data_IF_825653481730
#
_entry.id   IF_825653481730
#
_cell.length_a   1.000
_cell.length_b   1.000
_cell.length_c   1.000
_cell.angle_alpha   90.00
_cell.angle_beta   90.00
_cell.angle_gamma   90.00
#
_symmetry.space_group_name_H-M   'P 1'
#
loop_
_entity.id
_entity.type
_entity.pdbx_description
1 polymer ?
#
# COMPACT_ATOMS: atom_id res chain seq x y z
N UNK A 1 21.79 17.62 16.25
CA UNK A 1 21.66 18.75 17.89
C UNK A 1 20.45 17.54 18.71
N UNK A 2 20.34 17.84 19.83
CA UNK A 2 19.81 17.34 20.75
C UNK A 2 18.59 17.39 20.79
N UNK A 3 17.53 16.35 21.63
CA UNK A 3 16.03 16.69 22.48
C UNK A 3 15.07 16.87 22.08
N UNK A 4 13.87 15.86 22.18
CA UNK A 4 13.31 15.36 23.38
C UNK A 4 12.45 14.28 23.49
N UNK A 5 12.59 13.48 24.26
CA UNK A 5 11.80 12.46 25.00
C UNK A 5 10.09 13.07 25.50
N UNK A 6 9.49 12.53 25.84
CA UNK A 6 8.54 12.52 26.80
C UNK A 6 7.43 11.56 26.52
N UNK A 7 7.90 10.71 27.92
CA UNK A 7 6.88 9.85 28.22
C UNK A 7 5.86 10.05 29.11
N UNK A 8 4.57 9.08 29.08
CA UNK A 8 3.61 9.94 29.96
C UNK A 8 2.32 8.78 31.06
N UNK A 9 2.72 8.26 31.66
CA UNK A 9 1.89 7.21 32.49
C UNK A 9 0.18 7.46 32.27
N UNK A 10 -0.43 6.82 31.92
CA UNK A 10 -0.90 5.51 32.85
C UNK A 10 -2.35 5.25 32.85
N UNK A 11 -3.00 3.93 32.53
CA UNK A 11 -4.29 3.44 32.91
C UNK A 11 -4.57 2.87 34.28
N UNK A 12 -5.47 3.27 35.44
CA UNK A 12 -5.32 2.56 36.54
C UNK A 12 -6.25 1.28 36.37
N UNK A 13 -6.36 -0.13 36.61
CA UNK A 13 -7.10 -1.18 37.00
C UNK A 13 -7.94 -1.01 38.23
N UNK A 14 -8.91 -1.26 38.50
CA UNK A 14 -9.82 -1.52 39.70
C UNK A 14 -10.52 -2.36 39.74
N UNK A 15 -9.95 -3.58 40.75
CA UNK A 15 -10.01 -5.26 41.40
C UNK A 15 -11.29 -4.85 42.14
N UNK A 16 -12.43 -5.39 41.63
CA UNK A 16 -13.60 -6.05 42.53
C UNK A 16 -13.21 -7.00 43.00
N UNK A 17 -13.85 -7.46 44.34
CA UNK A 17 -13.46 -8.46 45.47
C UNK A 17 -14.31 -10.21 45.40
N UNK A 18 -13.92 -11.08 45.36
CA UNK A 18 -14.34 -12.41 45.57
C UNK A 18 -15.15 -12.61 46.59
N UNK A 19 -16.74 -13.50 46.61
CA UNK A 19 -17.02 -14.11 47.65
C UNK A 19 -17.67 -15.24 47.38
N UNK A 20 -17.32 -16.45 48.20
CA UNK A 20 -17.89 -18.11 48.68
C UNK A 20 -18.62 -18.33 49.19
N UNK A 21 -18.92 -19.33 49.04
CA UNK A 21 -19.82 -20.09 49.46
C UNK A 21 -21.06 -21.16 48.15
N UNK A 22 -21.51 -22.06 48.64
CA UNK A 22 -21.10 -23.52 48.96
C UNK A 22 -21.92 -24.51 48.82
N UNK A 23 -22.01 -25.87 48.44
CA UNK A 23 -22.64 -26.88 48.83
C UNK A 23 -23.46 -27.82 47.32
N UNK A 24 -23.05 -28.70 46.90
CA UNK A 24 -23.46 -30.54 47.03
C UNK A 24 -24.95 -30.53 45.68
N UNK A 25 -24.59 -31.35 44.85
CA UNK A 25 -25.10 -33.06 45.15
C UNK A 25 -26.32 -32.61 43.89
N UNK A 26 -26.48 -33.37 42.43
CA UNK A 26 -26.49 -34.72 41.97
C UNK A 26 -26.34 -35.08 40.64
N UNK A 27 -26.08 -36.23 40.42
CA UNK A 27 -25.88 -36.63 39.67
C UNK A 27 -27.29 -36.47 38.35
N UNK A 28 -26.85 -36.55 36.94
CA UNK A 28 -27.58 -37.45 35.76
C UNK A 28 -26.94 -37.66 34.57
N UNK A 29 -26.77 -38.66 34.12
CA UNK A 29 -25.60 -39.43 32.84
C UNK A 29 -26.85 -38.91 31.55
N UNK A 30 -25.41 -38.44 30.63
CA UNK A 30 -26.37 -38.14 29.43
C UNK A 30 -25.54 -38.12 28.23
N UNK A 31 -25.55 -38.89 27.09
CA UNK A 31 -24.22 -39.20 26.14
C UNK A 31 -23.41 -38.36 25.92
N UNK A 32 -22.16 -39.10 25.96
CA UNK A 32 -21.15 -38.15 24.97
C UNK A 32 -21.08 -39.01 23.40
N UNK A 33 -21.74 -38.12 22.87
CA UNK A 33 -20.95 -37.56 21.35
C UNK A 33 -19.73 -37.10 21.00
N UNK A 34 -18.78 -38.19 20.93
CA UNK A 34 -17.52 -37.86 20.32
C UNK A 34 -17.75 -37.57 19.15
N UNK A 35 -18.02 -35.95 18.42
CA UNK A 35 -17.47 -35.94 17.13
C UNK A 35 -16.52 -35.28 17.39
N UNK A 36 -15.87 -36.42 16.42
CA UNK A 36 -14.32 -35.94 15.98
C UNK A 36 -14.26 -34.68 15.08
N UNK A 37 -13.53 -33.72 15.88
CA UNK A 37 -13.05 -32.17 15.47
C UNK A 37 -12.53 -32.41 14.48
N UNK A 38 -12.14 -32.49 13.22
CA UNK A 38 -11.08 -32.50 12.22
C UNK A 38 -10.73 -30.77 12.48
N UNK A 39 -9.56 -31.07 13.10
CA UNK A 39 -8.75 -30.02 13.42
C UNK A 39 -8.06 -29.88 11.93
N UNK A 40 -8.42 -29.55 11.10
CA UNK A 40 -7.75 -28.62 10.07
C UNK A 40 -6.91 -27.70 10.26
N UNK A 41 -5.73 -28.07 10.60
CA UNK A 41 -4.86 -26.84 10.88
C UNK A 41 -4.42 -25.91 9.89
N UNK A 42 -5.17 -25.23 8.94
CA UNK A 42 -4.98 -24.17 7.99
C UNK A 42 -3.33 -23.38 8.73
N UNK A 43 -2.67 -23.55 8.02
CA UNK A 43 -1.50 -22.79 8.62
C UNK A 43 -1.72 -21.45 7.94
N UNK A 44 -2.24 -20.41 8.80
CA UNK A 44 -2.26 -19.20 8.09
C UNK A 44 -1.09 -18.68 7.17
N UNK A 45 -0.21 -18.53 6.49
CA UNK A 45 0.53 -18.05 5.83
C UNK A 45 0.45 -16.84 6.24
N UNK A 46 1.22 -15.86 6.87
CA UNK A 46 1.47 -14.78 6.79
C UNK A 46 0.91 -13.50 5.33
N UNK A 47 -0.39 -13.02 5.59
CA UNK A 47 -1.24 -12.85 3.87
C UNK A 47 -0.10 -11.03 3.58
N UNK A 48 0.90 -10.90 3.48
CA UNK A 48 1.56 -10.11 3.32
C UNK A 48 1.91 -10.09 1.03
N UNK A 49 0.63 -9.97 0.50
CA UNK A 49 0.56 -9.05 -0.80
C UNK A 49 1.15 -8.32 -1.56
N UNK A 50 0.94 -7.29 -0.76
CA UNK A 50 1.69 -6.12 -1.12
C UNK A 50 2.18 -5.34 -0.14
N UNK A 51 2.85 -4.12 -0.22
CA UNK A 51 3.05 -3.40 0.38
C UNK A 51 2.06 -2.47 0.93
N UNK A 52 1.25 -2.65 2.05
CA UNK A 52 -0.05 -1.96 2.58
C UNK A 52 0.18 -1.12 3.70
N UNK A 53 0.07 0.24 3.85
CA UNK A 53 -0.16 0.92 5.24
C UNK A 53 -0.69 -0.03 6.23
N UNK A 54 0.00 -0.18 7.20
CA UNK A 54 -0.04 -0.98 7.88
C UNK A 54 0.07 -0.72 9.35
N UNK A 55 -0.90 -1.12 10.36
CA UNK A 55 -0.20 -1.22 12.26
C UNK A 55 -0.13 -2.84 12.48
N UNK A 56 0.83 -2.61 13.05
CA UNK A 56 1.65 -3.98 13.68
C UNK A 56 0.85 -4.13 15.39
N UNK A 57 0.47 -5.63 15.16
CA UNK A 57 -0.15 -5.81 16.26
C UNK A 57 0.04 -7.06 16.85
N UNK A 58 1.13 -7.34 17.74
CA UNK A 58 2.33 -8.52 17.70
C UNK A 58 2.42 -8.38 16.90
N UNK A 59 2.56 -10.07 16.26
CA UNK A 59 3.25 -10.19 15.26
C UNK A 59 2.48 -10.22 13.86
N UNK A 60 1.46 -9.54 13.63
CA UNK A 60 0.64 -9.33 12.76
C UNK A 60 0.85 -8.03 12.32
N UNK A 61 0.79 -7.86 11.02
CA UNK A 61 0.69 -6.54 9.97
C UNK A 61 -1.28 -6.54 9.88
N UNK A 62 -1.80 -5.19 10.51
CA UNK A 62 -2.94 -5.08 9.93
C UNK A 62 -2.91 -4.34 8.92
N UNK A 63 -3.64 -4.76 7.67
CA UNK A 63 -3.82 -3.80 6.93
C UNK A 63 -4.77 -2.54 6.71
N UNK A 64 -4.13 -0.91 6.74
CA UNK A 64 -4.95 -0.18 6.92
C UNK A 64 -6.17 -0.33 5.72
N UNK A 65 -7.42 -0.01 5.83
CA UNK A 65 -8.52 0.35 5.00
C UNK A 65 -9.50 0.96 5.69
N UNK A 66 -10.41 1.81 4.82
CA UNK A 66 -11.87 1.82 5.44
C UNK A 66 -12.94 0.89 5.33
N UNK A 67 -13.72 0.96 6.23
CA UNK A 67 -14.96 -0.31 6.55
C UNK A 67 -16.07 0.46 5.85
N UNK A 68 -16.53 1.81 5.94
CA UNK A 68 -17.52 2.76 5.53
C UNK A 68 -17.34 2.71 3.97
N UNK A 69 -18.30 2.58 2.75
CA UNK A 69 -18.19 3.14 1.77
C UNK A 69 -19.32 3.86 1.25
N UNK A 70 -19.68 5.29 0.69
CA UNK A 70 -18.09 5.60 0.01
C UNK A 70 -17.38 6.44 0.82
N UNK A 71 -15.79 6.57 0.52
CA UNK A 71 -15.37 7.06 1.38
C UNK A 71 -15.12 8.85 0.97
N UNK A 72 -16.06 9.30 1.99
CA UNK A 72 -16.15 10.83 1.74
C UNK A 72 -14.90 11.54 1.92
N UNK A 73 -15.09 12.20 0.57
CA UNK A 73 -14.15 13.77 0.86
C UNK A 73 -14.42 15.03 0.87
N UNK A 74 -13.62 16.02 0.92
CA UNK A 74 -13.87 17.53 0.61
C UNK A 74 -12.77 17.98 0.10
N UNK A 75 -12.76 19.29 -0.94
CA UNK A 75 -11.74 19.79 -1.76
C UNK A 75 -11.96 21.29 -0.96
N UNK A 76 -10.49 21.67 -0.77
CA UNK A 76 -10.34 23.24 -0.12
C UNK A 76 -10.92 23.81 -1.23
N UNK A 77 -11.63 25.03 -0.85
CA UNK A 77 -11.66 26.67 -1.81
C UNK A 77 -10.97 26.73 -2.01
N UNK A 78 -9.52 26.93 -1.61
CA UNK A 78 -8.37 27.28 -2.04
C UNK A 78 -7.46 27.29 -3.61
N UNK A 79 -7.07 28.01 -3.79
CA UNK A 79 -6.40 27.38 -5.63
C UNK A 79 -4.67 28.14 -5.44
N UNK A 80 -4.14 27.48 -6.40
CA UNK A 80 -2.70 28.28 -6.82
C UNK A 80 -3.02 28.75 -8.01
N UNK A 81 -1.65 29.68 -8.64
CA UNK A 81 -1.63 30.28 -9.44
C UNK A 81 -1.56 29.17 -11.07
N UNK A 82 -2.62 29.31 -11.93
CA UNK A 82 -2.94 28.42 -13.01
C UNK A 82 -3.93 27.06 -12.74
N UNK A 83 -4.33 27.02 -11.53
CA UNK A 83 -4.91 26.12 -11.11
C UNK A 83 -6.18 26.22 -9.87
N UNK A 84 -7.35 26.90 -10.49
CA UNK A 84 -8.67 27.22 -9.29
C UNK A 84 -8.92 26.00 -8.66
N UNK A 85 -9.59 26.08 -7.43
CA UNK A 85 -10.40 25.40 -6.48
C UNK A 85 -11.18 24.43 -7.71
N UNK A 86 -11.54 24.43 -8.43
CA UNK A 86 -12.93 23.83 -9.72
C UNK A 86 -11.75 22.92 -10.79
N UNK A 87 -10.22 23.65 -10.85
CA UNK A 87 -9.94 22.77 -11.47
C UNK A 87 -9.16 21.79 -11.02
N UNK A 88 -8.68 21.88 -9.30
CA UNK A 88 -8.92 20.58 -8.30
C UNK A 88 -9.46 19.42 -7.93
N UNK A 89 -11.04 20.43 -7.77
CA UNK A 89 -12.15 19.39 -7.81
C UNK A 89 -12.05 18.34 -8.80
N UNK A 90 -11.97 19.33 -9.77
CA UNK A 90 -12.21 18.31 -11.33
C UNK A 90 -10.92 17.31 -11.26
N UNK A 91 -9.74 17.43 -10.71
CA UNK A 91 -8.79 16.49 -11.22
C UNK A 91 -8.76 15.57 -10.37
N UNK A 92 -9.30 15.59 -8.79
CA UNK A 92 -9.67 14.66 -8.00
C UNK A 92 -10.83 14.11 -8.38
N UNK A 93 -11.57 14.23 -8.99
CA UNK A 93 -12.33 13.37 -9.51
C UNK A 93 -12.52 12.58 -10.42
N UNK A 94 -11.41 12.89 -11.47
CA UNK A 94 -10.91 12.20 -12.87
C UNK A 94 -10.52 11.39 -11.72
N UNK A 95 -9.45 11.24 -11.02
CA UNK A 95 -8.26 10.37 -10.40
C UNK A 95 -9.27 9.66 -9.42
N UNK A 96 -10.05 10.01 -8.75
CA UNK A 96 -11.43 9.08 -7.71
C UNK A 96 -12.00 8.00 -8.80
N UNK A 97 -12.44 8.49 -9.88
CA UNK A 97 -13.19 7.65 -11.37
C UNK A 97 -11.95 6.40 -11.56
N UNK A 98 -10.56 6.94 -11.69
CA UNK A 98 -9.64 6.09 -12.30
C UNK A 98 -9.96 4.76 -10.81
N UNK A 99 -10.05 5.38 -10.26
CA UNK A 99 -9.86 3.98 -8.86
C UNK A 99 -11.30 3.36 -8.68
N UNK A 100 -12.44 3.91 -9.07
CA UNK A 100 -13.69 3.75 -9.17
C UNK A 100 -13.85 2.62 -10.19
N UNK A 101 -12.94 3.00 -11.78
CA UNK A 101 -13.29 1.85 -12.18
C UNK A 101 -12.69 0.61 -12.81
N UNK A 102 -11.83 0.55 -11.45
CA UNK A 102 -11.25 -0.97 -11.05
C UNK A 102 -12.03 -2.21 -11.36
N UNK A 103 -12.70 -3.23 -11.92
CA UNK A 103 -13.49 -3.65 -11.97
C UNK A 103 -13.73 -4.92 -10.80
N UNK A 104 -12.34 -5.35 -10.34
CA UNK A 104 -12.00 -5.78 -9.33
C UNK A 104 -11.83 -5.24 -7.98
N UNK A 105 -12.19 -4.14 -8.06
CA UNK A 105 -12.08 -3.40 -6.66
C UNK A 105 -13.77 -2.79 -6.67
N UNK A 106 -14.12 -2.21 -5.33
CA UNK A 106 -15.51 -2.20 -4.55
C UNK A 106 -15.04 -1.04 -3.65
N UNK A 107 -13.80 -0.04 -3.91
CA UNK A 107 -14.17 1.41 -3.47
C UNK A 107 -14.72 2.27 -4.36
N UNK A 108 -15.65 3.64 -3.36
CA UNK A 108 -16.13 4.02 -4.13
C UNK A 108 -16.15 5.69 -3.29
N UNK A 109 -15.81 6.77 -3.83
CA UNK A 109 -15.72 7.81 -3.42
C UNK A 109 -17.22 9.06 -3.33
N UNK A 110 -16.98 9.55 -2.85
CA UNK A 110 -18.25 10.90 -2.08
C UNK A 110 -17.53 12.11 -2.11
N UNK A 111 -17.41 12.85 -3.42
CA UNK A 111 -17.60 14.13 -2.94
C UNK A 111 -18.84 15.20 -2.40
N UNK A 112 -18.06 15.56 -1.18
CA UNK A 112 -19.20 16.15 0.18
C UNK A 112 -19.43 17.72 -0.05
N UNK A 113 -18.18 18.38 -0.52
CA UNK A 113 -18.46 20.29 -0.56
C UNK A 113 -17.18 20.52 -0.86
N UNK A 114 -16.87 21.96 -1.10
CA UNK A 114 -15.77 22.87 -0.84
C UNK A 114 -16.00 23.17 0.99
N UNK A 115 -14.74 23.43 0.99
CA UNK A 115 -14.58 23.81 2.75
C UNK A 115 -13.27 24.77 2.41
N UNK A 116 -13.71 25.21 3.59
CA UNK A 116 -12.68 26.70 4.31
C UNK A 116 -11.51 25.74 5.24
N UNK A 117 -11.79 24.39 5.20
CA UNK A 117 -10.87 23.61 6.13
C UNK A 117 -9.40 23.25 4.91
N UNK A 118 -8.16 23.19 5.31
CA UNK A 118 -6.89 23.02 4.78
C UNK A 118 -6.82 21.40 5.54
N UNK A 119 -5.96 20.65 4.74
CA UNK A 119 -5.34 19.20 4.46
C UNK A 119 -4.34 19.49 5.75
N UNK A 120 -4.08 18.01 6.83
CA UNK A 120 -3.07 18.39 7.72
C UNK A 120 -3.96 18.43 9.20
N UNK A 121 -5.30 18.89 9.08
CA UNK A 121 -5.90 18.39 10.42
C UNK A 121 -6.71 17.52 11.03
N UNK A 122 -6.26 17.06 12.26
CA UNK A 122 -7.39 16.08 12.58
C UNK A 122 -9.06 16.61 13.54
N UNK A 123 -9.39 16.82 11.85
CA UNK A 123 -10.66 17.73 12.15
C UNK A 123 -12.31 16.52 12.05
N UNK A 124 -12.13 15.24 11.54
CA UNK A 124 -13.21 14.32 11.30
C UNK A 124 -13.33 14.61 9.65
N UNK A 125 -13.05 15.21 8.89
CA UNK A 125 -12.69 15.39 7.70
C UNK A 125 -11.70 15.15 6.13
N UNK A 126 -11.77 14.18 5.78
CA UNK A 126 -10.85 14.17 4.45
C UNK A 126 -10.83 15.13 3.82
N UNK A 127 -9.95 16.15 3.95
CA UNK A 127 -9.66 17.06 2.89
C UNK A 127 -8.58 17.14 2.08
N UNK A 128 -8.90 17.33 1.23
CA UNK A 128 -7.85 17.81 -0.19
C UNK A 128 -7.43 19.09 -0.89
N UNK A 129 -6.64 19.37 -0.18
CA UNK A 129 -5.57 20.66 -1.20
C UNK A 129 -4.69 21.20 -1.21
N UNK A 130 -3.88 22.43 -1.45
CA UNK A 130 -2.93 23.26 -1.26
C UNK A 130 -2.40 23.41 -0.49
N UNK A 131 -1.03 23.74 0.29
CA UNK A 131 -0.13 23.85 1.29
C UNK A 131 0.66 24.02 0.83
N UNK A 132 1.55 26.06 0.84
CA UNK A 132 2.51 26.24 0.56
C UNK A 132 3.89 25.62 1.49
N UNK A 133 4.69 24.11 0.96
CA UNK A 133 5.45 24.09 1.65
C UNK A 133 6.89 24.01 0.69
N UNK A 134 7.31 25.24 1.20
CA UNK A 134 8.20 25.16 0.41
C UNK A 134 10.04 24.48 0.87
N UNK A 135 10.23 24.19 1.89
CA UNK A 135 10.84 23.29 2.82
C UNK A 135 11.04 21.80 2.21
N UNK A 136 9.58 21.79 2.01
CA UNK A 136 9.87 19.74 0.68
C UNK A 136 9.55 20.42 -0.31
N UNK A 137 11.30 20.07 -0.83
CA UNK A 137 11.82 20.79 -2.03
C UNK A 137 11.72 19.42 -3.22
N UNK A 138 11.13 18.20 -3.00
CA UNK A 138 11.32 17.34 -3.15
C UNK A 138 9.85 16.46 -3.33
N UNK A 139 8.43 17.10 -2.67
CA UNK A 139 7.15 16.35 -2.41
C UNK A 139 6.00 17.18 -2.91
N UNK A 140 5.76 16.64 -3.83
CA UNK A 140 5.06 17.38 -4.76
C UNK A 140 3.34 17.10 -3.85
N UNK A 141 2.93 16.01 -2.99
CA UNK A 141 1.78 15.87 -2.45
C UNK A 141 2.59 15.15 -0.75
N UNK A 142 1.50 14.93 -0.65
CA UNK A 142 1.24 13.58 1.13
C UNK A 142 0.34 13.47 1.42
N UNK A 143 -0.33 12.32 1.37
CA UNK A 143 -1.38 11.56 2.04
C UNK A 143 -0.96 11.40 3.75
N UNK A 144 -1.55 12.22 4.53
CA UNK A 144 -1.77 11.85 6.25
C UNK A 144 -3.04 11.19 6.42
N UNK A 145 -2.76 9.92 7.21
CA UNK A 145 -4.03 9.27 7.99
C UNK A 145 -4.12 9.21 8.94
N UNK A 146 -4.86 9.14 9.66
CA UNK A 146 -6.08 8.89 10.95
C UNK A 146 -6.76 7.31 10.94
N UNK A 147 -6.07 6.93 11.74
CA UNK A 147 -6.48 5.00 11.97
C UNK A 147 -6.54 4.45 13.39
N UNK A 148 -7.31 4.11 13.25
CA UNK A 148 -7.80 3.09 14.65
C UNK A 148 -6.86 1.93 14.64
N UNK A 149 -5.88 1.95 15.44
CA UNK A 149 -4.49 1.33 15.23
C UNK A 149 -4.75 -0.29 15.86
N UNK A 150 -6.39 -0.81 16.34
CA UNK A 150 -6.41 -2.16 16.79
C UNK A 150 -7.81 -2.79 15.34
N UNK A 151 -8.55 -2.29 15.28
CA UNK A 151 -8.95 -2.41 14.14
C UNK A 151 -8.47 -2.37 12.34
N UNK A 152 -6.61 -1.40 12.34
CA UNK A 152 -7.06 -1.18 11.09
C UNK A 152 -7.94 -0.42 10.33
N UNK A 153 -8.89 0.58 10.53
CA UNK A 153 -10.10 0.97 10.40
C UNK A 153 -9.28 2.20 9.97
N UNK A 154 -9.09 2.94 8.80
CA UNK A 154 -8.60 4.18 7.96
C UNK A 154 -10.28 5.35 8.55
N UNK A 155 -10.10 6.47 9.45
CA UNK A 155 -10.71 6.87 10.08
C UNK A 155 -11.08 8.43 9.32
N UNK A 156 -9.70 8.55 8.52
CA UNK A 156 -9.55 10.25 8.20
C UNK A 156 -8.33 10.16 6.97
N UNK A 157 -7.86 10.66 5.93
CA UNK A 157 -7.04 10.68 5.39
C UNK A 157 -7.19 12.27 4.31
N UNK A 158 -6.48 13.17 4.82
CA UNK A 158 -6.04 14.31 4.23
C UNK A 158 -4.78 14.48 3.00
N UNK A 159 -5.20 14.82 2.17
CA UNK A 159 -3.91 15.20 0.88
C UNK A 159 -3.79 16.61 0.85
N UNK A 160 -2.09 17.25 0.66
CA UNK A 160 -2.34 18.15 0.76
C UNK A 160 -1.06 17.88 -0.72
N UNK A 161 -1.48 18.97 -1.50
CA UNK A 161 -0.49 19.39 -3.08
C UNK A 161 0.60 20.89 -2.77
N UNK A 162 1.82 20.51 -3.11
CA UNK A 162 2.49 21.38 -2.13
C UNK A 162 2.29 22.69 -3.32
N UNK A 163 2.25 23.57 -2.74
CA UNK A 163 2.31 25.10 -3.56
C UNK A 163 2.93 25.69 -3.86
N UNK A 164 4.31 25.41 -3.71
CA UNK A 164 5.43 25.44 -4.22
C UNK A 164 5.59 24.99 -5.46
N UNK A 165 5.22 24.14 -5.64
CA UNK A 165 5.43 23.51 -7.41
C UNK A 165 4.56 24.50 -8.49
N UNK A 166 4.79 24.74 -9.34
CA UNK A 166 3.83 25.04 -10.77
C UNK A 166 2.99 23.41 -10.64
N UNK A 167 1.89 23.88 -11.13
CA UNK A 167 0.76 23.25 -11.31
C UNK A 167 -0.52 23.11 -12.58
N UNK A 168 -0.33 21.85 -12.93
CA UNK A 168 -0.98 22.29 -14.35
C UNK A 168 -2.37 21.23 -14.49
N UNK A 169 -3.44 21.26 -14.69
CA UNK A 169 -4.83 20.12 -15.09
C UNK A 169 -4.93 20.06 -16.61
N UNK A 170 -4.23 20.73 -17.53
CA UNK A 170 -4.32 20.53 -19.02
C UNK A 170 -4.05 18.80 -19.67
N UNK A 171 -5.23 18.57 -20.17
CA UNK A 171 -5.50 17.28 -20.89
C UNK A 171 -4.16 17.07 -21.60
N UNK A 172 -3.12 17.39 -22.20
CA UNK A 172 -2.30 16.84 -22.95
C UNK A 172 -0.61 17.45 -21.74
N UNK A 173 -1.00 17.66 -20.75
CA UNK A 173 0.27 18.64 -19.98
C UNK A 173 0.82 19.88 -19.89
N UNK A 174 1.84 20.10 -19.75
CA UNK A 174 1.86 21.36 -19.69
C UNK A 174 3.98 21.62 -19.20
N UNK A 175 4.40 21.45 -20.62
CA UNK A 175 6.14 21.82 -20.34
C UNK A 175 6.44 22.65 -18.76
N UNK A 176 7.03 21.98 -17.82
CA UNK A 176 7.32 23.19 -16.74
C UNK A 176 6.21 23.26 -15.54
N UNK A 177 5.13 21.94 -15.73
CA UNK A 177 4.28 22.37 -14.98
C UNK A 177 4.17 20.94 -14.84
N UNK A 178 4.15 20.06 -13.28
CA UNK A 178 3.19 19.30 -13.11
C UNK A 178 1.99 18.40 -13.09
N UNK A 179 1.28 17.51 -13.23
CA UNK A 179 0.15 17.02 -13.72
C UNK A 179 -0.16 16.76 -12.14
N UNK A 180 -1.34 17.66 -12.17
CA UNK A 180 -2.03 17.62 -10.52
C UNK A 180 -2.83 16.36 -10.75
N UNK A 181 -3.88 15.79 -11.97
CA UNK A 181 -4.33 14.21 -11.87
C UNK A 181 -3.32 12.71 -11.66
N UNK A 182 -2.27 13.37 -12.07
CA UNK A 182 -1.24 12.24 -11.67
C UNK A 182 -0.78 11.89 -10.73
N UNK A 183 -0.50 13.17 -9.75
CA UNK A 183 -0.56 13.13 -8.55
C UNK A 183 -1.48 13.33 -7.58
N UNK A 184 -2.47 13.76 -7.69
CA UNK A 184 -3.88 13.06 -7.00
C UNK A 184 -4.48 11.83 -7.00
N UNK A 185 -4.09 11.30 -8.12
CA UNK A 185 -4.26 9.37 -8.33
C UNK A 185 -3.74 8.38 -7.84
N UNK A 186 -2.16 9.07 -7.19
CA UNK A 186 -1.15 8.56 -6.18
C UNK A 186 -1.57 8.78 -5.00
N UNK A 187 -1.74 10.19 -4.81
CA UNK A 187 -2.37 10.25 -3.01
C UNK A 187 -3.62 9.84 -2.78
N UNK A 188 -4.95 9.82 -3.80
CA UNK A 188 -5.68 9.06 -3.52
C UNK A 188 -5.22 7.27 -3.63
N UNK A 189 -4.55 7.23 -3.77
CA UNK A 189 -3.70 5.42 -3.91
C UNK A 189 -3.68 5.58 -2.49
N UNK A 190 -2.86 5.89 -1.52
CA UNK A 190 -2.18 6.21 -0.38
C UNK A 190 -3.65 6.38 0.52
N UNK A 191 -4.45 7.00 0.34
CA UNK A 191 -6.02 7.30 1.19
C UNK A 191 -7.00 5.68 1.13
N UNK A 192 -6.50 4.96 0.13
CA UNK A 192 -7.24 4.38 -0.29
C UNK A 192 -6.21 2.98 0.91
N UNK A 193 -5.07 3.06 1.42
CA UNK A 193 -4.14 2.34 2.14
C UNK A 193 -3.24 1.68 1.44
N UNK A 194 -3.40 1.47 0.01
CA UNK A 194 -1.91 1.14 -0.70
C UNK A 194 -0.84 2.16 -0.44
N UNK A 195 0.66 1.22 -0.20
CA UNK A 195 1.50 1.84 -0.34
C UNK A 195 2.79 1.80 -1.09
N UNK A 196 3.65 2.45 -1.12
CA UNK A 196 4.50 2.32 -2.54
C UNK A 196 4.47 1.39 -3.11
N UNK A 197 4.48 1.09 -4.27
CA UNK A 197 5.29 0.06 -5.33
C UNK A 197 6.51 0.42 -6.18
N UNK A 198 7.58 -0.32 -5.69
CA UNK A 198 8.80 -0.53 -6.74
C UNK A 198 9.03 -0.84 -7.85
N UNK A 199 7.60 -0.62 -8.52
CA UNK A 199 7.72 -1.07 -10.04
C UNK A 199 7.90 0.41 -10.81
N UNK A 200 9.24 0.69 -10.83
CA UNK A 200 9.50 1.50 -11.31
C UNK A 200 10.62 1.70 -11.89
N UNK A 201 11.30 2.79 -13.12
CA UNK A 201 12.60 2.73 -13.58
C UNK A 201 13.07 4.28 -13.19
N UNK A 202 14.50 4.67 -12.46
CA UNK A 202 15.28 5.74 -12.48
C UNK A 202 16.70 5.60 -13.06
N UNK A 203 16.96 7.06 -13.69
CA UNK A 203 18.85 7.14 -13.82
C UNK A 203 19.03 8.34 -12.63
N UNK A 204 20.44 8.30 -12.80
CA UNK A 204 20.73 9.31 -11.71
C UNK A 204 20.88 10.93 -13.02
N UNK A 205 20.78 11.79 -12.26
CA UNK A 205 20.69 12.77 -12.96
C UNK A 205 22.23 13.24 -12.61
N UNK A 206 22.66 13.95 -13.86
CA UNK A 206 24.35 15.15 -13.25
C UNK A 206 23.44 16.72 -12.74
N UNK A 207 24.13 16.35 -11.66
CA UNK A 207 23.94 17.55 -10.08
C UNK A 207 23.18 16.45 -8.90
N UNK A 208 23.17 15.53 -9.02
CA UNK A 208 22.48 14.77 -8.13
C UNK A 208 20.60 14.54 -7.98
N UNK A 209 20.27 13.50 -7.33
CA UNK A 209 19.08 13.17 -7.75
C UNK A 209 18.45 11.80 -8.90
N UNK A 210 17.25 11.74 -9.46
CA UNK A 210 16.56 10.22 -9.71
C UNK A 210 15.43 11.33 -11.06
N UNK A 211 15.70 11.03 -12.17
CA UNK A 211 14.55 11.13 -13.24
C UNK A 211 14.01 9.53 -13.09
N UNK A 212 12.84 9.77 -13.41
CA UNK A 212 11.93 8.71 -13.94
C UNK A 212 11.91 8.10 -15.31
N UNK A 213 12.49 7.23 -15.82
CA UNK A 213 12.65 7.12 -17.23
C UNK A 213 11.53 5.87 -17.61
N UNK A 214 10.12 5.13 -16.04
CA UNK A 214 9.01 4.52 -16.44
C UNK A 214 8.82 4.04 -15.33
N UNK A 215 7.23 4.33 -14.91
CA UNK A 215 6.60 3.70 -13.68
C UNK A 215 6.03 2.56 -13.80
N UNK A 216 5.96 1.57 -13.85
CA UNK A 216 5.09 0.56 -13.73
C UNK A 216 3.92 0.20 -12.90
N UNK A 217 3.92 1.34 -12.17
CA UNK A 217 2.79 1.30 -11.20
C UNK A 217 2.70 3.15 -10.84
N UNK A 218 1.07 3.38 -10.59
CA UNK A 218 1.14 4.66 -10.10
C UNK A 218 1.75 4.81 -8.85
N UNK A 219 1.57 4.22 -7.99
CA UNK A 219 2.12 4.17 -6.56
C UNK A 219 3.85 3.94 -6.86
N UNK A 220 4.35 4.33 -7.55
CA UNK A 220 5.89 4.51 -7.60
C UNK A 220 5.84 5.75 -6.83
N UNK A 221 7.27 6.08 -5.81
CA UNK A 221 7.10 7.43 -5.05
C UNK A 221 7.87 8.61 -5.43
N UNK A 222 8.17 8.34 -7.02
CA UNK A 222 8.88 9.29 -7.67
C UNK A 222 7.83 9.52 -9.16
N UNK A 223 7.76 11.06 -9.13
CA UNK A 223 6.93 11.13 -10.11
C UNK A 223 7.67 11.64 -11.75
N UNK A 224 6.91 11.56 -12.55
CA UNK A 224 7.55 11.73 -13.74
C UNK A 224 7.60 13.66 -13.99
N UNK A 225 8.61 13.91 -15.10
CA UNK A 225 9.04 15.21 -15.03
C UNK A 225 7.83 16.09 -15.71
N UNK A 226 7.80 17.35 -14.93
CA UNK A 226 6.95 18.46 -15.67
C UNK A 226 6.47 18.14 -17.05
N UNK A 227 5.15 18.11 -17.44
CA UNK A 227 4.70 18.17 -18.64
C UNK A 227 4.12 16.37 -19.33
N UNK A 228 4.40 15.79 -18.56
CA UNK A 228 4.11 14.26 -18.32
C UNK A 228 2.65 13.85 -17.99
N UNK A 229 2.28 12.95 -18.58
CA UNK A 229 0.66 12.88 -18.16
C UNK A 229 0.54 11.26 -17.94
N UNK A 230 1.73 10.41 -18.34
CA UNK A 230 1.94 9.28 -18.32
C UNK A 230 0.95 7.94 -16.50
N UNK A 231 1.05 9.33 -16.09
CA UNK A 231 0.96 8.94 -14.40
C UNK A 231 -0.70 9.08 -13.94
N UNK A 232 -1.86 9.16 -14.92
CA UNK A 232 -3.21 9.30 -15.05
C UNK A 232 -3.52 7.95 -14.88
N UNK A 233 -3.26 6.95 -14.77
CA UNK A 233 -3.88 5.92 -14.54
C UNK A 233 -3.51 4.55 -13.83
N UNK A 234 -4.21 3.87 -13.08
CA UNK A 234 -3.76 2.50 -12.31
C UNK A 234 -2.87 1.72 -13.52
N UNK A 235 -2.13 1.06 -12.94
CA UNK A 235 -0.96 -0.39 -13.50
C UNK A 235 -1.75 -1.77 -12.79
N UNK A 236 -1.14 -2.50 -13.70
CA UNK A 236 -1.57 -4.20 -12.76
C UNK A 236 -1.31 -4.01 -11.41
N UNK A 237 -0.21 -3.80 -10.95
CA UNK A 237 0.26 -3.72 -9.35
C UNK A 237 -1.18 -2.52 -8.52
N UNK A 238 -1.10 -2.04 -9.02
CA UNK A 238 -1.84 -0.73 -8.38
C UNK A 238 -3.46 -1.55 -8.34
N UNK A 239 -3.62 -2.43 -9.24
CA UNK A 239 -5.12 -3.03 -9.67
C UNK A 239 -5.13 -3.80 -8.65
N UNK A 240 -3.94 -4.56 -8.79
CA UNK A 240 -3.97 -6.11 -8.14
C UNK A 240 -4.32 -5.78 -6.18
N UNK A 241 -3.09 -4.63 -6.00
CA UNK A 241 -3.12 -4.07 -4.29
C UNK A 241 -4.46 -3.75 -3.88
N UNK A 242 -4.96 -2.69 -5.00
CA UNK A 242 -6.44 -1.90 -4.39
C UNK A 242 -7.73 -3.49 -4.52
N UNK A 243 -7.18 -4.22 -5.03
CA UNK A 243 -8.63 -5.08 -5.27
C UNK A 243 -8.13 -6.52 -4.16
N UNK A 244 -7.15 -6.47 -3.75
CA UNK A 244 -6.78 -7.10 -2.53
C UNK A 244 -7.15 -6.55 -0.97
N UNK A 245 -7.38 -5.10 -0.91
CA UNK A 245 -7.75 -4.41 -0.25
C UNK A 245 -9.03 -4.32 -0.33
N UNK A 246 -9.93 -4.07 -1.21
CA UNK A 246 -11.07 -4.14 -1.68
C UNK A 246 -12.08 -5.18 -2.84
N UNK A 247 -11.73 -6.16 -2.24
CA UNK A 247 -12.16 -7.40 -3.37
C UNK A 247 -13.56 -7.43 -3.89
N UNK A 248 -14.01 -7.40 -5.12
CA UNK A 248 -15.17 -7.22 -5.80
C UNK A 248 -14.99 -8.04 -6.74
N UNK A 249 -16.29 -7.92 -7.38
CA UNK A 249 -16.59 -9.17 -8.90
C UNK A 249 -16.00 -10.85 -9.01
N UNK A 250 -15.19 -10.86 -9.41
CA UNK A 250 -14.22 -11.97 -10.11
C UNK A 250 -12.82 -12.43 -9.60
N UNK A 251 -12.00 -11.30 -8.64
CA UNK A 251 -11.04 -11.13 -8.56
C UNK A 251 -10.36 -12.62 -7.82
N UNK A 252 -10.57 -12.74 -6.74
CA UNK A 252 -10.30 -13.88 -6.29
C UNK A 252 -10.53 -15.34 -7.10
N UNK A 253 -11.37 -15.48 -8.19
CA UNK A 253 -11.67 -16.27 -8.82
C UNK A 253 -10.92 -16.82 -10.05
N UNK A 254 -9.87 -15.17 -10.43
CA UNK A 254 -9.12 -15.36 -11.63
C UNK A 254 -8.35 -15.01 -11.54
N UNK A 255 -7.76 -14.89 -10.65
CA UNK A 255 -5.85 -14.41 -9.78
C UNK A 255 -5.57 -15.47 -8.40
N UNK A 256 -4.40 -15.48 -8.92
CA UNK A 256 -3.36 -16.81 -7.78
C UNK A 256 -2.79 -15.80 -7.09
N UNK A 257 -2.13 -16.54 -6.35
CA UNK A 257 -0.73 -16.15 -5.69
C UNK A 257 0.63 -16.54 -5.86
N UNK A 258 1.83 -15.72 -6.45
CA UNK A 258 3.24 -16.62 -5.91
C UNK A 258 3.82 -16.34 -4.76
N UNK A 259 4.48 -17.48 -3.78
CA UNK A 259 4.84 -17.76 -2.51
C UNK A 259 6.04 -18.10 -2.37
N UNK A 260 6.85 -17.63 -1.81
CA UNK A 260 8.05 -18.32 -1.62
C UNK A 260 9.22 -17.41 -0.87
N UNK A 261 10.22 -17.76 -0.93
CA UNK A 261 11.22 -17.52 0.05
C UNK A 261 12.86 -17.56 -0.96
N UNK A 262 13.28 -15.87 -0.47
CA UNK A 262 14.69 -15.22 -0.84
C UNK A 262 15.92 -15.16 -0.16
N UNK A 263 16.59 -16.20 -0.36
CA UNK A 263 17.82 -16.46 0.17
C UNK A 263 19.07 -16.05 -0.09
N UNK A 264 19.56 -15.30 0.68
CA UNK A 264 21.50 -15.27 0.85
C UNK A 264 22.28 -16.03 1.42
N UNK A 265 23.23 -16.52 0.76
CA UNK A 265 24.25 -17.78 1.55
C UNK A 265 23.19 -18.40 2.69
N UNK A 266 22.28 -18.78 2.29
CA UNK A 266 20.90 -19.46 3.52
C UNK A 266 20.71 -19.21 4.19
N UNK A 267 20.27 -17.36 4.43
CA UNK A 267 19.96 -16.78 5.45
C UNK A 267 18.51 -16.30 4.65
N UNK A 268 17.47 -15.87 4.80
CA UNK A 268 16.46 -15.15 4.61
C UNK A 268 17.23 -13.93 4.19
N UNK A 269 16.41 -13.10 3.34
CA UNK A 269 16.50 -11.58 2.58
C UNK A 269 15.37 -11.15 2.97
N UNK A 270 15.22 -10.02 4.30
CA UNK A 270 14.27 -9.00 4.04
C UNK A 270 14.31 -7.73 3.55
N UNK A 271 13.52 -7.61 2.93
CA UNK A 271 13.00 -6.43 1.82
C UNK A 271 13.62 -6.20 0.55
N UNK A 272 13.93 -8.08 -0.01
CA UNK A 272 14.38 -7.73 -1.47
C UNK A 272 13.01 -7.54 -2.45
N UNK A 273 12.86 -6.93 -3.78
CA UNK A 273 12.11 -6.71 -4.31
C UNK A 273 11.71 -7.81 -5.44
N UNK A 274 10.57 -8.47 -5.19
CA UNK A 274 10.11 -9.70 -6.14
C UNK A 274 9.00 -9.58 -7.02
N UNK A 275 9.24 -9.53 -8.51
CA UNK A 275 8.16 -9.43 -9.35
C UNK A 275 7.81 -10.01 -9.99
N UNK A 276 6.52 -10.35 -10.42
CA UNK A 276 5.78 -11.83 -11.72
C UNK A 276 5.27 -11.35 -12.51
N UNK A 277 6.26 -11.43 -13.89
CA UNK A 277 5.76 -10.97 -14.89
C UNK A 277 5.13 -11.69 -15.72
N UNK A 278 3.33 -11.95 -15.94
CA UNK A 278 2.55 -13.19 -16.78
C UNK A 278 3.04 -12.52 -18.14
N UNK A 279 3.70 -13.84 -18.78
CA UNK A 279 3.85 -13.94 -20.12
C UNK A 279 2.69 -13.98 -21.36
N UNK A 280 1.19 -14.17 -20.60
CA UNK A 280 0.37 -14.40 -20.93
C UNK A 280 -0.21 -12.99 -21.37
N UNK A 281 -0.43 -11.99 -20.40
CA UNK A 281 -1.22 -11.26 -20.06
C UNK A 281 0.16 -9.55 -19.86
N UNK A 282 1.20 -10.16 -20.29
CA UNK A 282 2.10 -8.76 -20.08
C UNK A 282 2.33 -8.16 -19.06
N UNK A 283 1.41 -8.79 -17.68
CA UNK A 283 1.17 -7.56 -16.39
C UNK A 283 2.39 -8.08 -15.49
N UNK A 284 2.77 -6.78 -14.83
CA UNK A 284 3.82 -6.91 -13.84
C UNK A 284 3.10 -6.64 -12.19
N UNK A 285 3.70 -7.38 -11.57
CA UNK A 285 3.16 -7.38 -10.35
C UNK A 285 4.20 -7.51 -9.64
N UNK A 286 4.68 -6.66 -8.24
CA UNK A 286 5.70 -6.48 -7.71
C UNK A 286 5.09 -6.87 -6.08
N UNK A 287 6.17 -7.24 -4.97
CA UNK A 287 6.07 -7.25 -3.37
C UNK A 287 7.43 -7.63 -3.05
N UNK A 288 8.00 -7.19 -1.96
CA UNK A 288 9.02 -7.72 -1.33
C UNK A 288 8.73 -8.97 -0.10
N UNK A 289 10.02 -9.04 0.13
CA UNK A 289 10.08 -10.10 1.28
C UNK A 289 10.03 -9.89 2.20
N UNK A 290 8.87 -9.60 2.82
CA UNK A 290 8.38 -9.30 4.26
C UNK A 290 8.76 -9.58 5.29
N UNK A 291 9.64 -10.78 5.26
CA UNK A 291 9.88 -12.09 6.44
C UNK A 291 11.06 -11.91 6.94
N UNK A 292 11.91 -11.63 8.19
CA UNK A 292 13.30 -11.98 8.50
C UNK A 292 13.39 -13.55 7.83
N UNK A 293 13.11 -14.41 7.67
CA UNK A 293 13.53 -15.98 7.19
C UNK A 293 13.70 -15.30 5.38
N UNK A 294 12.96 -14.42 4.89
CA UNK A 294 13.03 -14.38 3.23
C UNK A 294 11.72 -14.53 3.03
N UNK A 295 10.75 -14.49 3.48
CA UNK A 295 9.44 -15.19 2.77
C UNK A 295 8.55 -13.93 2.36
N UNK A 296 7.76 -14.39 1.18
CA UNK A 296 7.31 -12.82 0.24
C UNK A 296 5.56 -13.88 -0.29
N UNK A 297 5.18 -13.12 -0.26
CA UNK A 297 3.74 -13.34 -1.18
C UNK A 297 3.25 -12.25 -2.26
N UNK A 298 3.47 -12.56 -3.29
CA UNK A 298 2.67 -11.84 -4.74
C UNK A 298 1.17 -12.39 -4.76
N UNK A 299 -0.19 -11.64 -3.84
CA UNK A 299 -1.25 -12.03 -4.61
C UNK A 299 -1.72 -11.36 -5.89
N UNK A 300 -2.99 -11.55 -6.29
CA UNK A 300 -3.66 -10.63 -7.25
C UNK A 300 -2.91 -11.16 -8.83
N UNK A 301 -2.09 -12.02 -9.16
CA UNK A 301 -1.78 -12.07 -10.33
C UNK A 301 -2.33 -13.19 -10.84
N UNK A 302 -2.62 -12.66 -12.17
CA UNK A 302 -3.58 -13.54 -13.14
C UNK A 302 -2.66 -14.98 -13.66
N UNK A 303 -4.06 -16.04 -13.57
CA UNK A 303 -3.59 -17.20 -14.34
C UNK A 303 -2.55 -17.49 -15.44
N UNK A 304 -1.65 -18.42 -15.14
CA UNK A 304 -0.80 -18.36 -16.26
C UNK A 304 0.75 -18.55 -15.96
N UNK A 305 1.83 -18.76 -16.43
CA UNK A 305 3.14 -18.88 -16.72
C UNK A 305 3.89 -17.38 -16.41
N UNK A 306 4.88 -17.41 -15.24
CA UNK A 306 5.33 -16.12 -14.58
C UNK A 306 6.68 -16.19 -14.48
N UNK A 307 7.27 -15.33 -14.99
CA UNK A 307 8.53 -15.03 -14.69
C UNK A 307 8.93 -14.38 -13.53
N UNK A 308 9.59 -14.80 -12.58
CA UNK A 308 9.99 -13.82 -11.38
C UNK A 308 11.32 -13.73 -11.35
N UNK A 309 11.47 -12.41 -11.22
CA UNK A 309 12.84 -11.43 -10.99
C UNK A 309 12.87 -11.28 -9.18
N UNK A 310 14.21 -11.11 -8.69
CA UNK A 310 14.11 -10.54 -7.70
C UNK A 310 15.43 -9.44 -7.67
N UNK A 311 15.51 -7.97 -7.60
CA UNK A 311 16.18 -6.74 -7.00
C UNK A 311 16.22 -6.57 -5.61
N UNK A 312 17.94 -6.07 -5.48
CA UNK A 312 18.01 -5.22 -4.25
C UNK A 312 16.94 -3.88 -4.70
N UNK A 313 16.07 -3.18 -3.29
CA UNK A 313 15.65 -2.03 -3.59
C UNK A 313 16.87 -0.66 -3.76
N UNK A 314 17.24 -0.48 -4.97
CA UNK A 314 18.28 0.31 -5.22
C UNK A 314 18.17 1.33 -6.00
N UNK A 315 16.56 1.38 -6.71
CA UNK A 315 16.03 2.99 -7.24
C UNK A 315 15.15 3.86 -6.15
N UNK A 316 15.34 3.49 -5.56
CA UNK A 316 14.16 4.52 -4.42
C UNK A 316 15.01 4.86 -3.17
N UNK A 317 14.64 5.62 -2.54
CA UNK A 317 15.21 5.76 -1.09
C UNK A 317 14.47 4.58 -0.06
N UNK A 318 14.95 4.32 1.30
CA UNK A 318 14.70 3.07 1.87
C UNK A 318 13.65 3.53 3.05
N UNK A 319 13.46 4.27 3.09
CA UNK A 319 12.06 5.11 4.09
C UNK A 319 11.08 5.55 2.97
N UNK A 320 10.98 5.37 1.60
CA UNK A 320 9.29 5.48 0.72
C UNK A 320 8.83 3.94 1.50
N UNK A 321 9.53 2.92 1.19
CA UNK A 321 8.92 1.86 1.34
C UNK A 321 9.19 1.08 2.91
N UNK A 322 9.87 1.34 3.59
CA UNK A 322 9.99 0.61 4.95
C UNK A 322 10.04 1.41 6.02
N UNK A 323 9.66 1.35 7.77
CA UNK A 323 10.35 1.76 8.58
C UNK A 323 11.51 1.99 9.28
N UNK A 324 11.87 2.92 9.09
CA UNK A 324 13.53 2.98 9.73
C UNK A 324 13.92 1.93 10.09
N UNK A 325 13.22 1.57 11.21
CA UNK A 325 13.92 0.39 12.20
C UNK A 325 13.96 -0.92 11.48
N UNK A 326 13.49 -1.07 10.39
CA UNK A 326 13.69 -2.10 8.96
C UNK A 326 14.99 -2.50 9.02
N UNK A 327 15.53 -3.56 9.02
CA UNK A 327 17.00 -4.21 8.07
C UNK A 327 16.49 -5.00 6.84
N UNK A 328 16.27 -3.92 5.88
CA UNK A 328 16.72 -3.91 4.51
C UNK A 328 17.88 -4.77 4.06
N UNK A 329 17.73 -5.56 3.21
CA UNK A 329 19.42 -5.92 3.12
C UNK A 329 19.25 -5.74 1.56
N UNK A 330 19.80 -4.47 0.83
CA UNK A 330 20.37 -4.48 -0.48
C UNK A 330 21.41 -4.45 -1.02
N UNK A 331 22.10 -5.60 -0.40
CA UNK A 331 23.57 -6.42 -0.87
C UNK A 331 23.53 -7.33 -1.15
N UNK A 332 22.83 -7.45 -2.36
CA UNK A 332 22.79 -8.65 -3.51
C UNK A 332 22.78 -8.01 -4.82
N UNK A 333 23.37 -9.10 -5.58
CA UNK A 333 22.62 -9.27 -7.21
C UNK A 333 21.24 -9.50 -7.55
N UNK A 334 20.85 -9.13 -8.61
CA UNK A 334 19.69 -9.20 -9.10
C UNK A 334 19.12 -10.66 -9.48
N UNK A 335 18.72 -11.36 -9.40
CA UNK A 335 18.26 -12.65 -9.49
C UNK A 335 17.03 -12.88 -10.67
N UNK A 336 17.12 -14.16 -11.36
CA UNK A 336 15.75 -14.47 -11.88
C UNK A 336 15.51 -16.23 -11.80
N UNK A 337 14.43 -16.41 -11.46
CA UNK A 337 13.82 -17.65 -10.92
C UNK A 337 14.16 -18.51 -12.37
N UNK A 338 14.98 -19.86 -12.31
CA UNK A 338 15.00 -20.54 -13.55
C UNK A 338 13.91 -20.70 -13.85
N UNK A 339 13.06 -21.10 -12.71
CA UNK A 339 12.10 -21.81 -13.79
C UNK A 339 10.47 -20.91 -13.99
N UNK A 340 9.63 -21.13 -15.08
CA UNK A 340 8.19 -20.40 -14.66
C UNK A 340 7.31 -20.95 -13.43
N UNK A 341 6.74 -19.74 -12.87
CA UNK A 341 6.35 -19.95 -11.77
C UNK A 341 4.56 -19.99 -12.24
N UNK A 342 3.58 -21.17 -12.59
CA UNK A 342 2.76 -21.49 -12.84
C UNK A 342 1.43 -20.89 -12.14
N UNK A 343 0.67 -20.11 -12.56
CA UNK A 343 0.05 -19.42 -11.68
C UNK A 343 -1.55 -19.94 -11.96
N UNK A 344 -2.23 -20.72 -10.87
CA UNK A 344 -3.32 -21.24 -11.07
C UNK A 344 -4.48 -20.21 -10.40
N UNK A 345 -5.34 -19.61 -11.23
CA UNK A 345 -6.92 -18.93 -10.27
C UNK A 345 -7.37 -19.92 -9.22
N UNK A 346 -7.30 -18.71 -7.78
CA UNK A 346 -7.72 -19.32 -6.93
C UNK A 346 -6.77 -20.17 -5.94
N UNK A 347 -5.52 -19.94 -6.65
CA UNK A 347 -4.87 -20.28 -5.47
C UNK A 347 -3.33 -20.14 -5.46
N UNK A 348 -2.45 -20.95 -4.71
CA UNK A 348 -0.91 -20.25 -4.52
C UNK A 348 0.25 -21.43 -5.27
N UNK A 349 0.97 -20.72 -5.79
CA UNK A 349 1.73 -21.47 -6.65
C UNK A 349 2.52 -22.73 -5.82
N UNK A 350 2.70 -22.25 -4.26
CA UNK A 350 3.65 -22.86 -3.47
C UNK A 350 5.03 -22.55 -3.08
N UNK A 351 5.84 -22.71 -2.25
CA UNK A 351 6.97 -22.22 -1.85
C UNK A 351 7.62 -22.29 -3.31
N UNK A 352 8.71 -21.47 -3.54
CA UNK A 352 9.23 -21.58 -4.51
C UNK A 352 10.45 -20.69 -3.91
N UNK A 353 11.70 -21.03 -3.73
CA UNK A 353 12.88 -20.69 -3.24
C UNK A 353 14.34 -19.51 -4.42
N UNK A 354 14.46 -18.84 -4.38
CA UNK A 354 15.39 -17.87 -5.13
C UNK A 354 16.51 -17.44 -4.32
N UNK A 355 17.88 -17.85 -4.62
CA UNK A 355 18.88 -17.80 -3.90
C UNK A 355 19.37 -16.69 -4.72
N UNK A 356 19.82 -15.08 -4.07
CA UNK A 356 20.62 -14.68 -4.20
C UNK A 356 22.08 -14.35 -4.11
N UNK A 357 23.08 -14.10 -4.87
CA UNK A 357 24.36 -13.62 -4.28
C UNK A 357 25.05 -11.79 -4.14
N UNK A 358 25.72 -12.51 -3.05
CA UNK A 358 26.44 -11.08 -2.59
C UNK A 358 26.86 -10.05 -3.31
N UNK A 359 27.01 -8.73 -3.49
CA UNK A 359 27.47 -7.76 -4.56
C UNK A 359 28.75 -8.21 -4.10
#
# INVERSE_FOLDING_TARGET
MRGARGEGRGAREVQGSKSKRGDRCSANVSAALVKALLLVVLLASPTFAYLKLGVHIGDQTIALRWQELPVRYFVSDQGVPGVTPTDLDGAVQRAARAWEDVPTASITFARAGFTASLPGEEDGMSTLGFEDRPELERVLGATSITVDTVTGEILEADIFFNAAFPWTTASGGEPGRFDLESIALHELGHLTGLSHSALGETELVHGGGRRVLGAGAVMFPIAFSPGNIDGRRPMADDIAGLSDLYPAGDFRRRTGSVSGRITKDGRGVFGAHVTAFNLRTRQLVGNFSLSDDGGFVIAGVDAGPCLLRVEPLDDGDLDSFFDETDRVDVDFLAAVHTKLANVQAGSDTGEIRISVRAR
#
